data_IF_659258330206
#
_entry.id   IF_659258330206
#
_cell.length_a   1.000
_cell.length_b   1.000
_cell.length_c   1.000
_cell.angle_alpha   90.00
_cell.angle_beta   90.00
_cell.angle_gamma   90.00
#
_symmetry.space_group_name_H-M   'P 1'
#
loop_
_entity.id
_entity.type
_entity.pdbx_description
1 polymer ?
#
# COMPACT_ATOMS: atom_id res chain seq x y z
N UNK A 1 -7.96 -25.17 -11.87
CA UNK A 1 -8.47 -23.59 -12.76
C UNK A 1 -8.95 -22.91 -12.28
N UNK A 2 -8.30 -21.49 -12.46
CA UNK A 2 -8.63 -20.58 -11.88
C UNK A 2 -10.03 -20.04 -12.54
N UNK A 3 -11.26 -19.44 -12.68
CA UNK A 3 -12.47 -19.22 -12.92
C UNK A 3 -12.47 -17.62 -13.49
N UNK A 4 -11.66 -16.88 -12.61
CA UNK A 4 -11.51 -15.19 -12.59
C UNK A 4 -10.54 -14.54 -12.45
N UNK A 5 -9.94 -13.47 -12.50
CA UNK A 5 -8.92 -12.97 -12.67
C UNK A 5 -8.55 -12.33 -10.60
N UNK A 6 -9.79 -12.66 -10.10
CA UNK A 6 -9.67 -12.24 -8.42
C UNK A 6 -9.31 -12.87 -7.61
N UNK A 7 -9.39 -14.59 -8.11
CA UNK A 7 -8.49 -15.64 -7.68
C UNK A 7 -7.31 -15.89 -7.76
N UNK A 8 -6.61 -15.06 -8.45
CA UNK A 8 -5.12 -14.92 -8.09
C UNK A 8 -4.50 -13.51 -8.02
N UNK A 9 -5.19 -12.97 -6.23
CA UNK A 9 -5.10 -12.14 -5.71
C UNK A 9 -4.51 -12.77 -4.25
N UNK A 10 -3.06 -12.63 -4.16
CA UNK A 10 -2.59 -13.00 -2.81
C UNK A 10 -1.65 -14.01 -3.27
N UNK A 11 -1.01 -14.67 -2.54
CA UNK A 11 0.05 -15.91 -2.82
C UNK A 11 1.31 -15.51 -3.69
N UNK A 12 1.10 -14.58 -3.38
CA UNK A 12 2.57 -13.65 -3.96
C UNK A 12 4.21 -13.76 -3.63
N UNK A 13 4.85 -13.81 -4.12
CA UNK A 13 6.52 -15.03 -3.80
C UNK A 13 6.84 -13.60 -3.33
N UNK A 14 8.09 -14.43 -2.27
CA UNK A 14 9.43 -13.96 -1.49
C UNK A 14 10.81 -14.60 -2.27
N UNK A 15 11.54 -13.26 -2.25
CA UNK A 15 12.52 -13.37 -3.20
C UNK A 15 13.92 -13.20 -2.32
N UNK A 16 14.90 -13.53 -1.86
CA UNK A 16 15.94 -13.22 -1.31
C UNK A 16 16.30 -11.99 -1.92
N UNK A 17 16.84 -10.55 -1.12
CA UNK A 17 17.79 -9.86 -1.64
C UNK A 17 18.99 -10.02 -1.43
N UNK A 18 20.32 -9.63 -2.14
CA UNK A 18 21.80 -10.19 -2.56
C UNK A 18 22.54 -8.98 -2.98
N UNK A 19 22.17 -8.33 -3.76
CA UNK A 19 23.47 -6.84 -3.90
C UNK A 19 23.44 -5.97 -2.99
N UNK A 20 21.71 -5.09 -2.52
CA UNK A 20 21.09 -4.10 -1.77
C UNK A 20 21.55 -4.33 -0.29
N UNK A 21 21.67 -5.84 -0.06
CA UNK A 21 22.00 -6.14 1.48
C UNK A 21 23.12 -7.01 1.57
N UNK A 22 23.96 -6.98 0.80
CA UNK A 22 25.52 -7.26 0.91
C UNK A 22 26.24 -6.99 2.38
N UNK A 23 25.80 -5.44 2.62
CA UNK A 23 26.76 -5.30 3.65
C UNK A 23 26.25 -5.36 5.04
N UNK A 24 24.76 -6.57 5.20
CA UNK A 24 25.01 -6.67 6.39
C UNK A 24 24.92 -8.08 6.66
N UNK A 25 24.80 -8.35 8.00
CA UNK A 25 25.20 -10.04 8.84
C UNK A 25 23.93 -10.78 8.22
N UNK A 26 22.86 -10.08 8.39
CA UNK A 26 21.29 -11.26 7.95
C UNK A 26 20.70 -11.64 6.50
N UNK A 27 19.98 -12.52 6.49
CA UNK A 27 19.32 -12.69 5.46
C UNK A 27 18.08 -11.33 5.25
N UNK A 28 18.18 -10.55 4.06
CA UNK A 28 17.10 -10.08 3.29
C UNK A 28 16.21 -10.82 2.49
N UNK A 29 15.01 -10.22 2.51
CA UNK A 29 14.17 -11.19 1.60
C UNK A 29 13.01 -9.65 1.55
N UNK A 30 12.44 -9.74 0.44
CA UNK A 30 11.02 -9.14 -0.45
C UNK A 30 9.94 -9.73 -0.80
N UNK A 31 9.22 -9.51 0.05
CA UNK A 31 7.95 -9.91 -0.25
C UNK A 31 7.08 -8.98 -1.70
N UNK A 32 6.69 -9.70 -2.79
CA UNK A 32 6.29 -9.10 -4.03
C UNK A 32 4.98 -8.56 -4.44
N UNK A 33 4.05 -7.73 -3.61
CA UNK A 33 2.96 -7.51 -4.01
C UNK A 33 2.53 -7.12 -4.86
N UNK A 34 3.76 -6.26 -6.20
CA UNK A 34 3.39 -6.22 -7.14
C UNK A 34 2.96 -7.31 -8.09
N UNK A 35 2.98 -8.79 -7.85
CA UNK A 35 2.18 -9.55 -8.84
C UNK A 35 0.70 -10.16 -8.32
N UNK A 36 0.44 -9.34 -7.44
CA UNK A 36 -1.52 -9.32 -7.14
C UNK A 36 -1.63 -8.69 -9.10
N UNK A 37 -2.91 -9.06 -9.47
CA UNK A 37 -3.37 -8.91 -10.73
C UNK A 37 -3.77 -7.31 -10.91
N UNK A 38 -3.69 -6.81 -10.61
CA UNK A 38 -3.70 -5.28 -10.44
C UNK A 38 -2.66 -4.29 -10.32
N UNK A 39 -1.62 -5.02 -9.48
CA UNK A 39 -0.43 -4.67 -9.59
C UNK A 39 0.06 -3.98 -8.26
N UNK A 40 -0.32 -4.47 -7.31
CA UNK A 40 -0.33 -3.89 -5.97
C UNK A 40 -0.74 -4.61 -4.81
N UNK A 41 -0.51 -4.72 -3.40
CA UNK A 41 -0.69 -4.51 -2.23
C UNK A 41 -2.70 -4.58 -2.01
N UNK A 42 -3.11 -3.57 -2.75
CA UNK A 42 -4.71 -2.50 -2.51
C UNK A 42 -5.25 -3.86 -3.17
N UNK A 43 -4.82 -4.36 -4.31
CA UNK A 43 -6.03 -5.68 -4.68
C UNK A 43 -6.57 -6.49 -3.84
N UNK A 44 -5.70 -7.05 -2.64
CA UNK A 44 -6.03 -7.52 -1.38
C UNK A 44 -7.24 -7.21 -0.99
N UNK A 45 -7.11 -5.66 -0.24
CA UNK A 45 -8.29 -5.30 0.32
C UNK A 45 -9.38 -4.91 -0.38
N UNK A 46 -9.20 -4.32 -1.55
CA UNK A 46 -10.63 -4.03 -2.97
C UNK A 46 -11.11 -4.82 -2.86
N UNK A 47 -10.48 -6.64 -2.87
CA UNK A 47 -11.62 -7.95 -2.58
C UNK A 47 -12.01 -7.63 -1.85
N UNK A 48 -11.32 -7.67 -0.30
CA UNK A 48 -12.01 -8.31 0.93
C UNK A 48 -13.44 -7.15 1.22
N UNK A 49 -12.67 -5.91 0.58
CA UNK A 49 -14.19 -5.02 1.74
C UNK A 49 -15.22 -5.44 1.00
N UNK A 50 -15.36 -5.19 -0.46
CA UNK A 50 -16.55 -6.21 -1.48
C UNK A 50 -16.87 -7.17 -1.05
N UNK A 51 -15.93 -8.49 -0.55
CA UNK A 51 -16.22 -9.72 -0.39
C UNK A 51 -17.36 -9.13 0.77
N UNK A 52 -16.68 -8.67 1.78
CA UNK A 52 -17.14 -8.38 3.27
C UNK A 52 -18.75 -7.16 2.95
N UNK A 53 -18.85 -6.71 2.19
CA UNK A 53 -20.00 -5.92 2.03
C UNK A 53 -21.24 -6.61 0.98
N UNK A 54 -20.82 -7.53 0.70
CA UNK A 54 -21.76 -9.07 -0.18
C UNK A 54 -22.01 -9.88 0.45
N UNK A 55 -21.26 -10.22 1.65
CA UNK A 55 -21.53 -11.45 2.61
C UNK A 55 -22.50 -11.04 3.62
N UNK A 56 -21.90 -9.60 4.27
CA UNK A 56 -23.07 -8.99 4.98
C UNK A 56 -24.81 -7.83 4.37
N UNK A 57 -24.25 -8.53 3.25
CA UNK A 57 -26.00 -7.95 2.44
C UNK A 57 -26.11 -6.26 2.14
N UNK A 58 -25.08 -5.64 2.55
CA UNK A 58 -24.51 -4.17 2.00
C UNK A 58 -24.37 -4.03 0.58
N UNK A 59 -24.18 -4.62 -0.34
CA UNK A 59 -24.12 -3.81 -1.25
C UNK A 59 -24.01 -5.56 -2.54
N UNK A 60 -25.38 -5.11 -3.26
CA UNK A 60 -25.11 -6.10 -4.73
C UNK A 60 -24.44 -5.75 -5.82
N UNK A 61 -24.72 -6.97 -6.78
CA UNK A 61 -24.59 -6.52 -8.04
C UNK A 61 -25.35 -5.28 -9.05
N UNK A 62 -25.11 -4.10 -9.19
CA UNK A 62 -25.29 -3.14 -9.93
C UNK A 62 -25.53 -2.06 -9.12
N UNK A 63 -25.16 -2.00 -7.53
CA UNK A 63 -25.31 -1.05 -7.04
C UNK A 63 -23.40 -0.23 -7.62
N UNK A 64 -23.76 0.97 -6.76
CA UNK A 64 -22.76 2.06 -7.16
C UNK A 64 -21.77 1.82 -6.00
N UNK A 65 -20.20 1.54 -6.41
CA UNK A 65 -19.09 1.72 -5.12
C UNK A 65 -18.40 3.10 -5.47
N UNK A 66 -18.10 4.18 -4.55
CA UNK A 66 -17.39 5.52 -3.96
C UNK A 66 -16.64 5.00 -3.33
N UNK A 67 -15.50 5.49 -3.55
CA UNK A 67 -13.89 5.38 -3.06
C UNK A 67 -13.63 6.90 -3.24
N UNK A 68 -12.97 7.45 -2.30
CA UNK A 68 -11.92 8.79 -2.03
C UNK A 68 -10.76 8.07 -1.62
N UNK A 69 -9.28 8.01 -2.99
CA UNK A 69 -8.11 6.93 -3.09
C UNK A 69 -7.44 7.54 -4.07
N UNK A 70 -6.29 7.68 -3.81
CA UNK A 70 -4.95 7.95 -4.57
C UNK A 70 -4.67 7.53 -5.44
N UNK A 71 -5.16 6.09 -5.51
CA UNK A 71 -4.84 5.44 -7.10
C UNK A 71 -5.22 3.67 -6.76
N UNK A 72 -3.92 2.51 -5.93
CA UNK A 72 -4.23 1.76 -6.48
C UNK A 72 -5.15 1.00 -5.64
N UNK A 73 -6.00 1.25 -4.29
CA UNK A 73 -6.92 0.93 -4.10
C UNK A 73 -8.03 1.00 -4.88
N UNK A 74 -8.11 2.17 -5.78
CA UNK A 74 -9.34 2.36 -7.07
C UNK A 74 -8.76 1.40 -8.10
N UNK A 75 -7.63 0.99 -8.52
CA UNK A 75 -7.27 0.04 -9.46
C UNK A 75 -8.12 -1.38 -8.84
N UNK A 76 -7.76 -2.20 -7.95
CA UNK A 76 -8.12 -2.87 -7.32
C UNK A 76 -9.58 -2.80 -6.91
N UNK A 77 -10.38 -1.78 -6.56
CA UNK A 77 -11.56 -1.44 -6.56
C UNK A 77 -12.32 -1.59 -7.60
N UNK A 78 -11.24 -0.96 -8.78
CA UNK A 78 -11.79 -1.17 -10.36
C UNK A 78 -11.98 -2.77 -11.19
N UNK A 79 -11.18 -3.19 -10.63
CA UNK A 79 -10.80 -4.81 -10.89
C UNK A 79 -11.73 -5.75 -9.96
N UNK A 80 -12.08 -5.35 -9.10
CA UNK A 80 -13.30 -6.39 -8.20
C UNK A 80 -14.68 -5.89 -9.12
N UNK A 81 -14.76 -4.93 -9.12
CA UNK A 81 -16.46 -3.89 -9.96
C UNK A 81 -16.75 -4.73 -11.66
N UNK A 82 -15.05 -4.47 -11.80
CA UNK A 82 -15.59 -5.04 -13.46
C UNK A 82 -15.66 -6.29 -13.85
N UNK A 83 -15.50 -7.46 -12.75
CA UNK A 83 -15.97 -8.72 -12.60
C UNK A 83 -16.60 -9.20 -11.96
N UNK A 84 -17.42 -8.45 -10.70
CA UNK A 84 -18.30 -8.88 -9.98
C UNK A 84 -19.65 -7.46 -10.66
N UNK A 85 -19.95 -6.99 -11.85
CA UNK A 85 -20.31 -6.61 -12.29
C UNK A 85 -21.02 -5.05 -11.14
N UNK A 86 -20.28 -4.29 -10.57
CA UNK A 86 -20.84 -3.28 -9.74
C UNK A 86 -20.31 -2.08 -10.59
N UNK A 87 -20.71 -1.02 -10.48
CA UNK A 87 -20.70 0.49 -10.69
C UNK A 87 -19.59 1.03 -9.88
N UNK A 88 -18.21 1.70 -10.62
CA UNK A 88 -17.44 2.24 -9.50
C UNK A 88 -17.41 3.61 -10.10
N UNK A 89 -17.33 4.87 -9.04
CA UNK A 89 -16.82 6.23 -9.04
C UNK A 89 -15.60 6.06 -8.21
N UNK A 90 -14.21 7.26 -8.34
CA UNK A 90 -13.10 6.51 -8.02
C UNK A 90 -12.94 8.83 -7.92
N UNK A 91 -13.28 9.27 -6.43
CA UNK A 91 -13.03 10.74 -6.18
C UNK A 91 -11.27 10.60 -6.03
N UNK A 92 -10.72 11.37 -6.73
CA UNK A 92 -9.13 11.29 -6.75
C UNK A 92 -8.53 12.82 -6.83
N UNK A 93 -7.52 12.85 -6.21
CA UNK A 93 -6.78 14.88 -6.47
C UNK A 93 -6.26 14.39 -7.65
N UNK A 94 -6.30 15.75 -7.98
CA UNK A 94 -5.61 16.23 -9.48
C UNK A 94 -3.86 15.86 -9.83
N UNK A 95 -3.22 15.74 -8.78
CA UNK A 95 -2.02 15.39 -8.89
C UNK A 95 -1.31 13.67 -9.05
N UNK A 96 -2.22 13.29 -8.77
CA UNK A 96 -2.37 11.78 -8.87
C UNK A 96 -1.94 11.25 -10.07
N UNK A 97 -1.32 10.30 -10.67
CA UNK A 97 -0.13 9.50 -11.99
C UNK A 97 -1.53 9.48 -13.26
N UNK A 98 -1.46 9.91 -13.83
CA UNK A 98 -2.11 9.89 -15.31
C UNK A 98 -2.49 7.84 -15.57
N UNK A 99 -0.92 7.59 -14.94
CA UNK A 99 -1.15 5.72 -15.36
C UNK A 99 -2.31 5.45 -14.52
N UNK A 100 -2.76 5.49 -13.35
CA UNK A 100 -3.24 4.64 -12.70
C UNK A 100 -4.76 5.47 -13.30
N UNK A 101 -4.80 6.77 -13.49
CA UNK A 101 -6.44 6.99 -14.03
C UNK A 101 -6.45 6.44 -15.14
N UNK A 102 -5.63 6.33 -16.28
CA UNK A 102 -6.11 5.59 -17.10
C UNK A 102 -6.32 3.73 -17.18
N UNK A 103 -5.47 3.37 -16.26
CA UNK A 103 -6.05 2.06 -15.99
C UNK A 103 -7.31 1.75 -15.15
N UNK A 104 -7.85 2.64 -14.41
CA UNK A 104 -8.94 3.07 -13.38
C UNK A 104 -9.89 3.16 -14.70
N UNK A 105 -10.35 3.77 -15.59
CA UNK A 105 -10.95 3.98 -16.51
C UNK A 105 -11.03 2.81 -17.64
N UNK A 106 -10.38 2.57 -17.89
CA UNK A 106 -10.24 1.05 -18.58
C UNK A 106 -10.72 0.05 -18.07
N UNK A 107 -10.88 0.22 -16.61
CA UNK A 107 -11.57 -1.20 -16.07
C UNK A 107 -13.12 -0.67 -16.41
N UNK A 108 -13.69 0.20 -16.44
CA UNK A 108 -14.62 1.31 -16.93
C UNK A 108 -15.24 2.00 -15.76
N UNK A 109 -14.56 2.13 -15.04
CA UNK A 109 -14.61 3.16 -13.89
C UNK A 109 -15.24 4.67 -13.81
N UNK A 110 -15.82 5.38 -13.22
CA UNK A 110 -15.83 7.03 -13.71
C UNK A 110 -14.74 7.55 -12.44
N UNK A 111 -14.21 8.82 -13.09
CA UNK A 111 -13.16 9.28 -11.90
C UNK A 111 -13.78 10.77 -11.85
N UNK A 112 -13.82 11.40 -10.71
CA UNK A 112 -13.60 12.75 -10.71
C UNK A 112 -12.89 13.12 -9.64
N UNK A 113 -12.17 14.35 -10.54
CA UNK A 113 -11.12 14.97 -9.98
C UNK A 113 -11.39 16.18 -8.72
N UNK A 114 -10.45 16.52 -7.66
CA UNK A 114 -10.33 17.28 -6.68
C UNK A 114 -9.53 17.75 -6.84
N UNK A 115 -9.13 19.08 -6.05
CA UNK A 115 -8.54 20.30 -5.84
C UNK A 115 -7.50 19.12 -4.91
N UNK A 116 -6.24 19.47 -4.99
CA UNK A 116 -5.09 18.88 -4.89
C UNK A 116 -4.78 18.93 -2.96
N UNK A 117 -4.64 20.27 -2.85
CA UNK A 117 -4.22 20.99 -1.62
C UNK A 117 -5.88 21.20 -0.59
N UNK A 118 -6.78 20.08 -0.86
CA UNK A 118 -8.06 20.50 0.16
C UNK A 118 -7.59 19.45 0.99
N UNK A 119 -7.57 20.22 2.64
CA UNK A 119 -7.56 19.35 3.48
C UNK A 119 -8.96 18.59 3.45
N UNK A 120 -8.53 17.27 4.33
CA UNK A 120 -9.51 16.29 4.71
C UNK A 120 -10.83 16.76 5.25
N UNK A 121 -11.60 17.60 6.11
CA UNK A 121 -12.77 18.08 6.30
C UNK A 121 -12.98 19.15 5.16
N UNK A 122 -12.05 20.00 4.27
CA UNK A 122 -12.62 20.94 2.87
C UNK A 122 -13.87 20.45 2.50
N UNK A 123 -15.19 21.11 2.36
CA UNK A 123 -16.13 20.49 1.00
C UNK A 123 -15.54 19.95 -0.48
N UNK A 124 -14.77 20.48 -0.81
CA UNK A 124 -13.80 20.27 -1.75
C UNK A 124 -12.68 18.94 -2.03
N UNK A 125 -12.91 18.47 -0.76
CA UNK A 125 -12.02 17.13 -0.70
C UNK A 125 -12.16 15.92 -1.55
N UNK A 126 -11.68 15.17 -1.52
CA UNK A 126 -11.93 13.90 -2.05
C UNK A 126 -12.72 12.82 -1.52
N UNK A 127 -12.86 12.75 0.14
CA UNK A 127 -13.44 12.63 1.12
C UNK A 127 -14.87 13.54 1.26
N UNK A 128 -15.16 14.58 1.23
CA UNK A 128 -16.26 15.20 1.28
C UNK A 128 -17.15 15.13 -0.36
N UNK A 129 -16.49 14.95 -1.09
CA UNK A 129 -16.76 14.84 -2.40
C UNK A 129 -17.91 13.83 -2.58
N UNK A 130 -17.24 12.18 -2.23
CA UNK A 130 -17.26 11.06 -2.04
C UNK A 130 -18.67 10.96 -0.92
N UNK A 131 -18.84 11.39 -0.12
CA UNK A 131 -19.67 11.14 1.31
C UNK A 131 -20.77 12.16 0.58
N UNK A 132 -20.66 13.27 -0.32
CA UNK A 132 -21.56 13.95 -1.40
C UNK A 132 -22.53 12.94 -2.32
N UNK A 133 -21.48 12.52 -2.75
CA UNK A 133 -22.46 12.07 -4.47
C UNK A 133 -22.61 10.65 -3.04
N UNK A 134 -22.33 9.69 -2.01
CA UNK A 134 -22.98 8.74 -1.76
C UNK A 134 -24.50 9.03 -1.11
N UNK A 135 -24.56 10.21 -0.80
CA UNK A 135 -25.68 11.13 -0.38
C UNK A 135 -27.12 11.32 -1.41
N UNK A 136 -26.40 11.53 -2.82
CA UNK A 136 -27.20 12.05 -3.80
C UNK A 136 -27.63 10.56 -5.09
N UNK A 137 -26.31 9.64 -4.75
CA UNK A 137 -26.75 8.84 -5.90
C UNK A 137 -27.10 7.33 -4.89
N UNK A 138 -28.90 6.94 -6.08
CA UNK A 138 -29.39 5.93 -4.93
C UNK A 138 -28.36 4.51 -5.16
N UNK A 139 -28.72 3.41 -4.12
CA UNK A 139 -28.36 1.81 -4.18
C UNK A 139 -26.37 2.36 -3.85
N UNK A 140 -25.58 3.53 -3.50
CA UNK A 140 -24.53 3.55 -3.74
C UNK A 140 -23.67 3.42 -2.30
N UNK A 141 -22.63 2.93 -2.30
CA UNK A 141 -21.77 2.80 -0.61
C UNK A 141 -20.38 2.93 -1.03
N UNK A 142 -19.81 3.56 0.21
CA UNK A 142 -18.49 4.02 0.31
C UNK A 142 -17.93 2.99 0.89
N UNK A 143 -16.58 2.14 0.57
CA UNK A 143 -16.57 0.77 1.45
C UNK A 143 -15.81 1.40 2.23
N UNK A 144 -14.42 2.15 2.36
CA UNK A 144 -13.62 3.44 3.32
C UNK A 144 -12.94 2.31 3.55
N UNK A 145 -11.04 2.29 2.58
CA UNK A 145 -10.13 1.34 3.41
C UNK A 145 -9.72 2.09 4.53
N UNK A 146 -10.24 3.39 5.02
CA UNK A 146 -9.51 4.05 6.05
C UNK A 146 -10.17 3.49 7.78
N UNK A 147 -11.38 3.30 7.38
CA UNK A 147 -11.86 2.89 8.37
C UNK A 147 -12.69 1.15 8.38
N UNK A 148 -12.56 0.95 7.64
CA UNK A 148 -13.17 -0.62 7.04
C UNK A 148 -12.56 -2.21 7.54
N UNK A 149 -13.04 -2.56 9.07
CA UNK A 149 -11.89 -3.48 9.66
C UNK A 149 -11.35 -4.55 8.53
N UNK A 150 -12.39 -4.90 7.55
CA UNK A 150 -12.15 -5.80 6.39
C UNK A 150 -10.36 -5.66 6.09
N UNK A 151 -9.80 -4.37 6.04
CA UNK A 151 -9.18 -4.26 5.45
C UNK A 151 -7.53 -4.96 6.37
N UNK A 152 -7.37 -4.30 7.75
CA UNK A 152 -6.69 -5.13 8.57
C UNK A 152 -6.57 -6.72 8.56
N UNK A 153 -7.86 -7.17 8.69
CA UNK A 153 -8.49 -8.72 8.84
C UNK A 153 -7.79 -9.45 7.84
N UNK A 154 -8.01 -8.59 6.34
CA UNK A 154 -7.40 -9.14 5.08
C UNK A 154 -6.15 -9.78 5.11
N UNK A 155 -5.31 -8.80 6.05
CA UNK A 155 -3.55 -8.71 6.15
C UNK A 155 -3.09 -9.92 7.42
N UNK A 156 -4.38 -9.77 8.34
CA UNK A 156 -4.18 -11.08 9.21
C UNK A 156 -4.05 -12.31 9.11
N UNK A 157 -5.43 -12.34 7.68
CA UNK A 157 -6.00 -13.86 7.78
C UNK A 157 -4.57 -14.10 6.14
N UNK A 158 -4.86 -13.74 5.86
CA UNK A 158 -4.39 -13.84 4.06
C UNK A 158 -2.15 -13.41 4.38
N UNK A 159 -2.35 -11.86 4.17
CA UNK A 159 -1.00 -11.72 3.92
C UNK A 159 0.19 -12.37 5.33
N UNK A 160 -0.47 -12.60 6.64
CA UNK A 160 0.51 -12.89 7.63
C UNK A 160 0.48 -14.35 7.64
N UNK A 161 -0.69 -15.54 6.91
CA UNK A 161 -0.48 -16.69 7.14
C UNK A 161 0.27 -17.21 5.72
N UNK A 162 0.56 -15.87 4.58
CA UNK A 162 1.56 -16.43 3.45
C UNK A 162 3.12 -16.57 4.04
N UNK A 163 3.34 -14.92 5.07
CA UNK A 163 4.45 -15.05 5.63
C UNK A 163 5.19 -16.08 6.40
N UNK A 164 3.97 -16.71 7.25
CA UNK A 164 4.13 -17.86 8.56
C UNK A 164 4.31 -19.12 7.75
N UNK A 165 3.68 -19.37 5.79
CA UNK A 165 4.03 -20.49 5.05
C UNK A 165 5.19 -20.59 5.17
N UNK A 166 6.09 -19.26 4.17
CA UNK A 166 7.28 -18.95 4.03
C UNK A 166 7.91 -19.03 4.93
N UNK A 167 8.06 -18.68 6.06
CA UNK A 167 9.28 -18.85 7.05
C UNK A 167 8.98 -19.33 8.24
N UNK A 168 7.40 -19.65 8.64
CA UNK A 168 7.45 -20.52 10.50
C UNK A 168 7.66 -19.21 11.25
N UNK A 169 8.38 -19.85 12.02
CA UNK A 169 8.82 -18.93 13.16
C UNK A 169 10.51 -18.28 12.83
N UNK A 170 10.82 -18.53 11.81
CA UNK A 170 12.38 -17.91 11.24
C UNK A 170 12.33 -17.29 11.06
N UNK A 171 11.53 -15.66 11.07
CA UNK A 171 11.39 -14.47 11.07
C UNK A 171 11.63 -13.99 12.14
N UNK A 172 12.51 -12.86 12.09
CA UNK A 172 12.64 -11.77 13.25
C UNK A 172 12.73 -10.36 12.79
N UNK A 173 12.31 -9.95 11.84
CA UNK A 173 12.00 -8.92 11.68
C UNK A 173 10.96 -8.80 10.18
N UNK A 174 10.08 -7.94 10.55
CA UNK A 174 9.51 -7.15 9.05
C UNK A 174 9.03 -6.07 8.97
N UNK A 175 9.67 -5.18 7.60
CA UNK A 175 9.28 -4.07 7.77
C UNK A 175 8.39 -3.63 6.53
N UNK A 176 7.38 -2.40 6.59
CA UNK A 176 6.51 -2.29 6.04
C UNK A 176 6.32 -0.72 5.49
N UNK A 177 6.04 -0.18 5.03
CA UNK A 177 5.38 1.02 4.47
C UNK A 177 4.37 1.52 5.34
N UNK A 178 3.88 2.38 6.16
CA UNK A 178 2.79 2.87 6.43
C UNK A 178 1.85 3.69 5.93
N UNK A 179 0.46 3.15 5.21
CA UNK A 179 -0.47 4.54 4.65
C UNK A 179 -1.51 4.03 5.62
N UNK A 180 -2.63 3.54 5.08
CA UNK A 180 -3.98 3.40 5.88
C UNK A 180 -3.13 2.41 7.18
N UNK A 181 -2.46 1.99 7.14
CA UNK A 181 -2.30 0.90 8.19
C UNK A 181 -2.74 -0.16 8.28
N UNK A 182 -3.40 -0.69 7.34
CA UNK A 182 -4.29 -1.36 7.29
C UNK A 182 -3.39 -3.06 7.73
N UNK A 183 -2.24 -2.98 6.60
CA UNK A 183 -1.23 -3.82 6.05
C UNK A 183 -0.22 -4.24 7.58
N UNK A 184 0.33 -3.12 8.21
CA UNK A 184 0.69 -3.39 9.67
C UNK A 184 0.44 -3.33 10.60
N UNK A 185 -0.63 -3.29 10.76
CA UNK A 185 -1.65 -3.55 11.63
C UNK A 185 -2.32 -5.08 11.76
N UNK A 186 -2.67 -5.66 10.45
CA UNK A 186 -2.98 -7.00 10.36
C UNK A 186 -1.89 -8.23 10.30
N UNK A 187 -0.54 -7.64 9.63
CA UNK A 187 0.18 -8.69 9.68
C UNK A 187 0.77 -8.64 11.18
N UNK A 188 1.09 -7.14 11.52
CA UNK A 188 1.86 -6.97 13.31
C UNK A 188 1.01 -7.69 14.50
N UNK A 189 -0.30 -7.67 14.58
CA UNK A 189 -1.14 -8.32 15.19
C UNK A 189 -1.08 -10.15 15.09
N UNK A 190 -0.67 -10.72 13.66
CA UNK A 190 -0.75 -12.03 13.47
C UNK A 190 0.56 -12.34 14.11
N UNK A 191 1.39 -12.07 13.15
CA UNK A 191 2.51 -12.38 13.53
C UNK A 191 3.55 -11.95 14.99
N UNK A 192 2.99 -11.40 15.61
CA UNK A 192 3.42 -10.41 16.69
C UNK A 192 2.82 -12.15 17.57
N UNK A 193 1.23 -12.38 17.66
CA UNK A 193 1.00 -13.70 18.43
C UNK A 193 1.88 -14.62 17.93
N UNK A 194 2.60 -15.70 16.67
CA UNK A 194 2.49 -16.61 16.47
C UNK A 194 4.54 -16.51 16.73
N UNK A 195 4.94 -15.60 16.25
CA UNK A 195 6.48 -15.72 16.62
C UNK A 195 6.75 -14.79 17.42
N UNK A 196 7.22 -15.01 18.76
CA UNK A 196 7.33 -13.75 19.78
C UNK A 196 8.45 -13.64 19.66
N UNK A 197 8.90 -12.25 19.95
CA UNK A 197 9.84 -11.54 19.43
C UNK A 197 10.16 -10.55 18.32
N UNK A 198 9.31 -11.51 17.38
CA UNK A 198 9.43 -10.02 16.34
C UNK A 198 9.40 -9.22 16.12
N UNK A 199 10.40 -8.29 15.48
CA UNK A 199 10.34 -6.52 15.21
C UNK A 199 9.16 -6.06 14.06
N UNK A 200 8.33 -5.42 14.55
CA UNK A 200 7.40 -4.88 12.84
C UNK A 200 8.13 -3.61 13.32
N UNK A 201 8.28 -3.14 12.13
CA UNK A 201 9.06 -1.59 11.52
C UNK A 201 8.07 -1.09 10.57
N UNK A 202 7.71 0.02 11.33
CA UNK A 202 6.72 1.06 10.01
C UNK A 202 8.43 1.78 9.28
N UNK A 203 8.01 2.26 7.94
CA UNK A 203 8.75 3.27 6.93
C UNK A 203 7.49 4.18 7.14
N UNK A 204 7.86 5.34 7.28
CA UNK A 204 6.97 6.17 7.07
C UNK A 204 7.59 8.02 6.83
N UNK A 205 7.15 8.94 5.68
CA UNK A 205 7.94 9.52 4.98
C UNK A 205 8.36 11.08 5.98
N UNK A 206 9.27 11.89 6.41
CA UNK A 206 9.01 12.71 6.68
C UNK A 206 8.29 13.99 6.00
N UNK A 207 7.38 14.85 7.04
CA UNK A 207 6.09 15.12 6.27
C UNK A 207 5.04 14.21 6.78
N UNK A 208 5.10 13.43 7.04
CA UNK A 208 4.06 12.45 7.57
C UNK A 208 4.00 12.37 9.03
N UNK A 209 2.97 12.55 10.06
CA UNK A 209 2.67 12.41 11.27
C UNK A 209 2.60 10.38 11.78
N UNK A 210 2.37 9.29 11.05
CA UNK A 210 2.06 8.08 11.07
C UNK A 210 3.44 7.67 12.34
N UNK A 211 3.99 7.80 11.89
CA UNK A 211 5.64 7.72 12.61
C UNK A 211 6.12 8.18 13.99
N UNK A 212 4.90 9.04 13.84
CA UNK A 212 5.81 10.24 14.85
C UNK A 212 5.85 11.89 14.85
N UNK A 213 6.20 13.14 15.62
CA UNK A 213 6.54 14.37 15.20
C UNK A 213 4.98 14.68 14.44
N UNK A 214 5.05 16.19 14.30
CA UNK A 214 3.66 17.24 14.70
C UNK A 214 4.31 18.03 13.20
N UNK A 215 4.92 18.00 12.21
CA UNK A 215 5.58 19.02 11.02
C UNK A 215 4.81 18.45 9.64
N UNK A 216 4.19 18.65 9.66
CA UNK A 216 3.26 18.23 8.22
C UNK A 216 4.01 19.12 7.16
N UNK A 217 4.49 18.24 5.91
CA UNK A 217 4.71 19.10 4.77
C UNK A 217 4.41 18.09 3.78
N UNK A 218 4.60 18.65 2.33
CA UNK A 218 4.66 17.86 0.95
C UNK A 218 6.07 16.79 1.03
N UNK A 219 5.64 15.45 0.48
CA UNK A 219 6.69 14.70 -0.01
C UNK A 219 5.77 13.78 -0.90
N UNK A 220 7.07 13.41 -2.17
CA UNK A 220 6.75 12.97 -3.48
C UNK A 220 6.41 11.41 -3.33
N UNK A 221 7.17 10.73 -2.43
CA UNK A 221 6.88 9.10 -2.24
C UNK A 221 5.57 8.88 -1.98
N UNK A 222 4.14 8.26 -2.71
CA UNK A 222 2.73 8.10 -2.80
C UNK A 222 2.94 6.62 -2.43
N UNK A 223 1.60 6.46 -1.45
CA UNK A 223 1.14 5.34 -0.92
C UNK A 223 0.96 4.94 0.48
N UNK A 224 2.01 5.89 0.90
CA UNK A 224 2.46 5.85 2.37
C UNK A 224 2.17 6.86 3.18
N UNK A 225 2.73 7.76 4.22
CA UNK A 225 2.31 8.74 4.83
C UNK A 225 1.13 9.40 5.10
N UNK A 226 0.67 9.94 6.12
CA UNK A 226 -0.51 11.03 5.90
C UNK A 226 -0.39 11.70 7.10
N UNK A 227 -1.08 12.96 6.95
CA UNK A 227 -1.71 14.05 8.25
C UNK A 227 -2.39 13.68 9.22
N UNK A 228 -3.71 12.77 9.16
CA UNK A 228 -4.20 12.14 9.89
C UNK A 228 -4.12 10.63 10.30
N UNK A 229 -4.53 9.91 11.70
CA UNK A 229 -4.49 8.71 12.10
C UNK A 229 -5.78 8.04 11.64
N UNK A 230 -5.18 7.20 10.49
CA UNK A 230 -6.86 6.19 9.97
C UNK A 230 -7.39 5.51 11.39
N UNK A 231 -8.67 5.28 11.62
CA UNK A 231 -8.78 4.52 12.30
C UNK A 231 -8.58 2.46 12.84
N UNK A 232 -8.19 2.41 11.46
CA UNK A 232 -7.88 0.89 11.72
C UNK A 232 -6.64 0.55 11.57
N UNK A 233 -5.73 1.45 11.96
CA UNK A 233 -4.54 1.93 11.89
C UNK A 233 -4.06 1.60 13.66
N UNK A 234 -3.45 0.31 14.38
CA UNK A 234 -3.17 -0.23 15.85
C UNK A 234 -1.41 0.14 15.24
N UNK A 235 -1.20 1.76 16.07
CA UNK A 235 0.44 1.64 16.34
C UNK A 235 1.37 0.94 17.65
N UNK A 236 0.50 0.42 18.25
CA UNK A 236 0.63 -0.44 19.54
C UNK A 236 1.18 -1.47 18.86
N UNK A 237 0.94 -2.22 17.83
CA UNK A 237 1.69 -3.40 16.93
C UNK A 237 3.09 -2.75 16.47
N UNK A 238 3.40 -1.73 16.32
CA UNK A 238 4.98 -1.52 15.68
C UNK A 238 6.06 -1.24 16.59
N UNK A 239 6.66 -2.01 16.76
CA UNK A 239 8.02 -1.49 17.61
C UNK A 239 8.68 -0.30 17.34
N UNK A 240 8.83 0.16 16.04
CA UNK A 240 10.01 1.20 15.46
C UNK A 240 9.36 1.99 14.59
N UNK A 241 9.39 3.11 14.11
CA UNK A 241 9.04 3.84 12.95
C UNK A 241 10.99 4.21 12.33
N UNK A 242 10.99 4.20 11.21
CA UNK A 242 11.96 4.71 10.43
C UNK A 242 11.40 5.66 9.75
N UNK A 243 11.92 7.22 9.54
CA UNK A 243 11.35 8.24 8.75
C UNK A 243 12.63 8.30 7.87
N UNK A 244 11.68 8.15 6.25
CA UNK A 244 12.38 8.37 5.16
C UNK A 244 12.37 9.69 4.37
N UNK A 245 13.13 10.17 4.03
CA UNK A 245 12.97 11.20 2.60
C UNK A 245 12.87 10.55 1.21
N UNK A 246 12.33 11.20 0.29
CA UNK A 246 12.06 11.28 -1.24
C UNK A 246 13.46 11.13 -1.76
N UNK A 247 14.40 11.24 -1.55
CA UNK A 247 15.70 10.88 -2.45
C UNK A 247 16.09 9.42 -1.76
N UNK A 248 16.14 9.07 -0.67
CA UNK A 248 16.68 7.90 0.07
C UNK A 248 15.67 7.39 -0.35
N UNK A 249 14.61 7.49 -0.80
CA UNK A 249 13.62 6.37 -1.39
C UNK A 249 13.50 6.35 -2.77
N UNK A 250 13.93 6.86 -3.34
CA UNK A 250 14.24 6.78 -5.13
C UNK A 250 15.06 6.44 -5.05
N UNK A 251 16.33 6.66 -4.78
CA UNK A 251 17.75 6.16 -4.83
C UNK A 251 17.52 4.75 -4.71
N UNK A 252 16.64 4.35 -3.43
CA UNK A 252 16.75 2.86 -2.94
C UNK A 252 16.24 2.26 -4.13
N UNK A 253 14.72 2.79 -4.62
CA UNK A 253 13.93 2.22 -5.50
C UNK A 253 14.95 2.41 -7.01
N UNK A 254 15.78 2.87 -7.11
CA UNK A 254 16.03 2.66 -8.02
C UNK A 254 17.31 1.68 -8.27
N UNK A 255 18.18 1.40 -6.74
CA UNK A 255 19.00 0.65 -7.05
C UNK A 255 18.13 -0.97 -6.79
N UNK A 256 17.30 -1.06 -6.16
CA UNK A 256 16.42 -2.54 -6.32
C UNK A 256 16.11 -2.72 -7.66
N UNK A 257 15.77 -1.63 -8.74
CA UNK A 257 15.62 -1.94 -9.90
C UNK A 257 17.02 -2.33 -10.58
N UNK A 258 17.92 -2.04 -10.48
CA UNK A 258 19.14 -2.24 -11.36
C UNK A 258 20.27 -3.17 -10.55
N UNK A 259 19.88 -3.51 -9.06
CA UNK A 259 20.91 -4.03 -8.87
C UNK A 259 20.49 -5.64 -8.43
N UNK A 260 19.02 -5.84 -8.34
CA UNK A 260 17.94 -6.73 -7.82
C UNK A 260 16.96 -6.84 -9.29
N UNK A 261 17.28 -6.25 -9.92
CA UNK A 261 15.84 -6.39 -11.11
C UNK A 261 14.53 -6.52 -11.11
N UNK A 262 14.54 -5.82 -9.56
CA UNK A 262 12.44 -5.73 -8.80
C UNK A 262 12.35 -4.10 -9.65
N UNK A 263 11.23 -4.31 -10.46
CA UNK A 263 10.94 -3.35 -10.74
C UNK A 263 9.13 -2.80 -10.12
N UNK A 264 10.01 -1.99 -9.23
CA UNK A 264 9.02 -1.69 -8.30
C UNK A 264 8.91 -0.13 -7.77
N UNK A 265 7.60 0.08 -7.40
CA UNK A 265 7.36 1.54 -6.71
C UNK A 265 8.38 2.75 -5.88
N UNK A 266 8.14 3.81 -5.78
CA UNK A 266 8.89 4.58 -5.02
C UNK A 266 8.48 4.08 -3.05
N UNK A 267 7.13 3.99 -3.11
CA UNK A 267 7.80 3.23 -1.25
C UNK A 267 7.72 2.36 -1.05
N UNK A 268 8.23 1.64 -2.21
CA UNK A 268 9.28 0.37 -1.95
C UNK A 268 10.61 0.53 -1.92
N UNK A 269 10.98 1.44 -2.14
CA UNK A 269 12.46 2.01 -1.62
C UNK A 269 12.42 2.45 -0.48
N UNK A 270 11.57 2.85 -0.13
CA UNK A 270 10.72 3.95 1.16
C UNK A 270 10.95 2.51 2.29
N UNK A 271 10.37 1.30 2.05
CA UNK A 271 10.13 0.57 2.85
C UNK A 271 11.75 -0.41 2.86
N UNK A 272 12.18 -0.50 1.81
CA UNK A 272 13.54 -0.92 1.57
C UNK A 272 14.82 -0.06 2.38
N UNK A 273 14.80 0.98 2.23
CA UNK A 273 15.81 1.74 3.00
C UNK A 273 15.77 2.02 4.46
N UNK A 274 14.39 1.58 5.03
CA UNK A 274 14.01 2.02 6.09
C UNK A 274 14.55 0.03 6.78
N UNK A 275 14.22 -1.34 5.95
CA UNK A 275 14.57 -2.20 6.37
C UNK A 275 16.55 -2.43 6.63
N UNK A 276 16.89 -1.77 5.47
CA UNK A 276 18.35 -1.46 5.68
C UNK A 276 18.61 -0.79 6.77
N UNK A 277 17.70 0.22 7.32
CA UNK A 277 18.78 0.46 8.11
C UNK A 277 18.73 -0.38 9.53
N UNK A 278 16.89 -0.75 9.73
CA UNK A 278 16.67 -1.43 11.20
C UNK A 278 17.53 -3.02 10.91
N UNK A 279 18.06 -2.91 10.20
CA UNK A 279 18.13 -4.60 10.12
C UNK A 279 20.08 -4.72 10.54
N UNK A 280 20.16 -3.35 10.69
CA UNK A 280 21.81 -3.26 11.15
C UNK A 280 21.82 -3.85 12.42
N UNK A 281 20.49 -3.87 12.97
CA UNK A 281 20.63 -4.86 14.63
C UNK A 281 20.90 -5.79 14.56
N UNK A 282 20.19 -6.75 13.17
CA UNK A 282 20.38 -8.45 13.33
C UNK A 282 21.48 -8.97 12.86
N UNK A 283 21.80 -9.85 12.99
CA UNK A 283 22.77 -10.74 13.76
C UNK A 283 23.01 -11.71 12.02
N UNK A 284 23.91 -12.52 12.11
CA UNK A 284 24.07 -13.56 11.29
C UNK A 284 22.89 -14.44 11.93
N UNK A 285 22.76 -14.92 10.21
CA UNK A 285 21.48 -16.18 10.49
C UNK A 285 20.05 -15.52 10.63
N UNK A 286 20.07 -14.21 11.62
CA UNK A 286 18.52 -13.91 11.27
C UNK A 286 17.89 -13.25 9.85
N UNK A 287 16.52 -13.24 9.99
CA UNK A 287 15.66 -12.93 8.62
C UNK A 287 14.86 -11.37 9.07
N UNK A 288 14.87 -10.61 8.03
CA UNK A 288 14.43 -9.65 7.66
C UNK A 288 13.94 -9.70 6.59
N UNK A 289 12.56 -9.49 6.76
CA UNK A 289 11.35 -9.20 5.53
C UNK A 289 10.90 -8.05 5.20
N UNK A 290 10.78 -7.59 3.65
CA UNK A 290 10.56 -6.01 3.51
C UNK A 290 9.49 -6.44 2.64
N UNK A 291 7.94 -5.91 3.07
CA UNK A 291 6.84 -5.61 2.17
C UNK A 291 7.28 -4.65 1.03
N UNK A 292 7.07 -5.35 -0.50
CA UNK A 292 7.06 -4.08 -1.41
C UNK A 292 5.94 -3.93 -1.99
N UNK A 293 5.27 -2.94 -1.79
CA UNK A 293 3.77 -2.18 -2.06
C UNK A 293 2.88 -2.93 -3.44
N UNK A 294 4.06 -2.19 -4.33
CA UNK A 294 3.68 -1.77 -5.80
C UNK A 294 4.57 -2.51 -6.91
N UNK A 295 4.28 -2.11 -8.14
CA UNK A 295 5.28 -2.14 -9.62
C UNK A 295 5.65 -0.47 -9.64
N UNK A 296 6.64 -0.37 -11.13
CA UNK A 296 6.92 0.81 -11.68
C UNK A 296 6.00 0.88 -11.99
N UNK A 297 5.29 0.51 -12.81
CA UNK A 297 4.53 0.81 -13.93
C UNK A 297 3.56 2.08 -14.02
N UNK A 298 3.53 2.27 -12.56
CA UNK A 298 2.66 3.47 -12.16
C UNK A 298 3.32 4.60 -11.80
N UNK A 299 4.83 4.78 -11.98
CA UNK A 299 5.53 5.94 -11.87
C UNK A 299 6.67 6.01 -13.27
N UNK A 300 5.94 5.53 -14.48
CA UNK A 300 6.84 5.64 -15.43
C UNK A 300 7.60 7.43 -15.88
N UNK A 301 7.01 7.94 -15.30
CA UNK A 301 6.85 9.74 -15.93
C UNK A 301 7.28 10.27 -13.78
N UNK A 302 7.55 9.62 -13.13
CA UNK A 302 7.93 10.02 -12.27
C UNK A 302 9.79 9.28 -11.60
N UNK A 303 10.19 8.85 -10.45
CA UNK A 303 11.40 8.79 -10.19
C UNK A 303 11.86 7.76 -11.03
N UNK A 304 11.67 7.39 -12.53
CA UNK A 304 12.09 6.31 -13.13
C UNK A 304 13.24 7.52 -14.18
N UNK A 305 12.42 8.56 -14.37
CA UNK A 305 12.98 9.68 -14.85
C UNK A 305 13.77 10.64 -14.57
N UNK A 306 15.46 10.70 -15.00
CA UNK A 306 16.19 11.30 -14.91
C UNK A 306 16.01 12.78 -14.86
N UNK A 307 15.29 13.20 -15.63
CA UNK A 307 14.67 14.55 -15.62
C UNK A 307 13.77 14.90 -14.78
N UNK A 308 12.75 13.83 -14.02
CA UNK A 308 12.11 14.37 -13.16
C UNK A 308 12.46 14.34 -11.43
N UNK A 309 13.49 13.85 -11.35
CA UNK A 309 14.75 13.65 -10.37
C UNK A 309 15.25 15.14 -10.40
N UNK A 310 15.56 15.03 -11.34
CA UNK A 310 16.63 16.73 -11.35
C UNK A 310 16.26 18.11 -11.36
N UNK A 311 14.63 18.01 -11.92
CA UNK A 311 13.81 18.50 -11.63
C UNK A 311 13.09 18.90 -10.25
N UNK A 312 13.27 17.95 -9.09
CA UNK A 312 12.80 17.49 -7.77
C UNK A 312 13.92 18.16 -6.67
N UNK A 313 15.36 17.98 -7.20
CA UNK A 313 16.24 18.45 -6.53
C UNK A 313 16.99 16.90 -6.01
N UNK A 314 16.04 16.14 -6.55
CA UNK A 314 16.64 14.07 -6.12
C UNK A 314 17.92 13.54 -6.16
N UNK A 315 18.51 14.15 -7.53
CA UNK A 315 19.87 13.93 -7.65
C UNK A 315 20.62 15.11 -8.35
#
# INVERSE_FOLDING_TARGET
MIYDILQTIGSTPVVKLNSIASHLECNMFAKLELFNPGGSVKDRIAFEMIDCAEKSGTIKPGDTLIEATSGNTGIGLALGAAVKGYKLIIVMPEKMSMEKELTIKALGAEIIRTRTEAEYDDPDSNFSIAKKLNSEIPNSHILDQWENECNPDCHHDNTAQEILDDFGTDLDMVVMGVGTGGTITGVGKRLKKEIPGIQIIGADPYGSILGGGDEVHSYHVEGIGYDFFPKIFDSSVVDKFVKVNDKDSFETARSLIKDEGLLIGGSCGAATFAALEAAKSLKKGQNCLVILPDGVRNYMRKFISDDWMKENDLI
#
